data_IF_378918051492
#
_entry.id   IF_378918051492
#
_cell.length_a   1.000
_cell.length_b   1.000
_cell.length_c   1.000
_cell.angle_alpha   90.00
_cell.angle_beta   90.00
_cell.angle_gamma   90.00
#
_symmetry.space_group_name_H-M   'P 1'
#
loop_
_entity.id
_entity.type
_entity.pdbx_description
1 polymer ?
#
# COMPACT_ATOMS: atom_id res chain seq x y z
N UNK A 1 -6.23 17.18 59.74
CA UNK A 1 -6.29 17.05 58.27
C UNK A 1 -5.93 17.55 57.46
N UNK A 2 -4.65 16.86 56.58
CA UNK A 2 -3.98 17.76 55.83
C UNK A 2 -3.45 16.61 54.74
N UNK A 3 -3.99 15.25 54.50
CA UNK A 3 -3.95 14.44 53.70
C UNK A 3 -4.85 14.68 52.50
N UNK A 4 -5.89 15.22 52.22
CA UNK A 4 -7.09 14.98 51.25
C UNK A 4 -6.45 16.10 49.98
N UNK A 5 -6.17 17.35 50.34
CA UNK A 5 -5.45 18.19 49.07
C UNK A 5 -4.32 17.91 48.51
N UNK A 6 -3.61 17.51 49.06
CA UNK A 6 -2.29 16.84 48.57
C UNK A 6 -2.57 15.83 47.42
N UNK A 7 -3.59 14.84 47.63
CA UNK A 7 -4.09 13.71 47.16
C UNK A 7 -4.53 14.43 45.80
N UNK A 8 -5.52 15.42 46.11
CA UNK A 8 -6.09 15.56 44.74
C UNK A 8 -5.69 16.50 44.14
N UNK A 9 -4.45 17.12 44.15
CA UNK A 9 -3.58 17.82 43.23
C UNK A 9 -2.60 17.06 42.83
N UNK A 10 -2.36 15.95 43.19
CA UNK A 10 -1.47 14.61 42.76
C UNK A 10 -2.29 14.11 41.57
N UNK A 11 -3.99 13.48 42.14
CA UNK A 11 -4.31 12.84 41.04
C UNK A 11 -5.05 13.98 40.09
N UNK A 12 -5.25 14.97 40.05
CA UNK A 12 -5.32 16.02 38.78
C UNK A 12 -4.17 16.17 38.23
N UNK A 13 -3.30 16.34 38.56
CA UNK A 13 -2.02 16.15 37.84
C UNK A 13 -1.36 15.08 36.49
N UNK A 14 -1.78 13.87 37.50
CA UNK A 14 -1.64 12.42 37.19
C UNK A 14 -3.04 12.30 35.96
N UNK A 15 -4.10 12.58 35.81
CA UNK A 15 -5.31 12.92 34.91
C UNK A 15 -5.14 14.03 34.01
N UNK A 16 -4.06 15.12 33.85
CA UNK A 16 -3.89 15.91 32.89
C UNK A 16 -2.92 15.59 32.14
N UNK A 17 -1.74 14.85 32.82
CA UNK A 17 -0.61 14.19 31.97
C UNK A 17 -0.86 12.91 31.42
N UNK A 18 -2.06 11.91 31.83
CA UNK A 18 -3.08 10.80 31.23
C UNK A 18 -3.64 11.42 29.51
N UNK A 19 -4.41 12.72 29.88
CA UNK A 19 -5.20 12.82 29.06
C UNK A 19 -4.22 13.92 27.56
N UNK A 20 -3.68 14.56 28.37
CA UNK A 20 -2.18 14.90 27.19
C UNK A 20 -1.50 14.02 26.73
N UNK A 21 -1.23 12.98 27.29
CA UNK A 21 -0.47 11.77 26.62
C UNK A 21 -1.59 11.41 25.08
N UNK A 22 -2.66 11.21 25.84
CA UNK A 22 -3.49 10.49 24.83
C UNK A 22 -3.83 11.34 23.86
N UNK A 23 -4.22 12.69 24.13
CA UNK A 23 -4.32 13.58 23.28
C UNK A 23 -3.39 14.07 22.09
N UNK A 24 -1.68 13.51 22.38
CA UNK A 24 -0.73 13.31 21.32
C UNK A 24 -0.57 12.08 20.46
N UNK A 25 -0.84 11.49 21.46
CA UNK A 25 -0.81 9.66 20.95
C UNK A 25 -1.84 9.72 19.79
N UNK A 26 -3.04 10.30 20.03
CA UNK A 26 -4.42 10.75 18.85
C UNK A 26 -3.99 11.35 17.68
N UNK A 27 -3.31 12.48 18.08
CA UNK A 27 -2.76 13.10 17.01
C UNK A 27 -2.03 13.01 16.01
N UNK A 28 -0.78 12.42 17.29
CA UNK A 28 0.25 11.40 15.70
C UNK A 28 -0.76 10.45 15.46
N UNK A 29 -1.13 9.68 15.36
CA UNK A 29 -1.88 8.85 14.48
C UNK A 29 -2.72 8.98 13.51
N UNK A 30 -3.78 10.26 13.82
CA UNK A 30 -3.99 11.11 12.66
C UNK A 30 -3.30 11.28 11.79
N UNK A 31 -2.37 11.92 12.03
CA UNK A 31 -1.29 12.59 11.40
C UNK A 31 -1.06 12.03 9.77
N UNK A 32 -0.90 10.78 10.16
CA UNK A 32 -0.77 9.84 8.74
C UNK A 32 -1.64 8.78 8.34
N UNK A 33 -3.05 8.87 9.02
CA UNK A 33 -4.38 8.55 8.07
C UNK A 33 -5.02 9.52 6.89
N UNK A 34 -4.81 9.12 5.56
CA UNK A 34 -5.77 10.27 4.38
C UNK A 34 -6.49 9.04 3.72
N UNK A 35 -7.38 9.44 2.93
CA UNK A 35 -7.94 8.81 1.93
C UNK A 35 -6.85 8.09 1.05
N UNK A 36 -6.79 7.15 0.68
CA UNK A 36 -6.48 6.13 -0.53
C UNK A 36 -6.10 6.80 -2.09
N UNK A 37 -7.39 7.93 -2.18
CA UNK A 37 -7.75 8.44 -3.73
C UNK A 37 -8.55 9.64 -2.92
N UNK A 38 -8.18 10.77 -3.24
CA UNK A 38 -8.17 11.89 -3.09
C UNK A 38 -9.15 12.96 -4.08
N UNK A 39 -9.65 14.21 -3.85
CA UNK A 39 -10.63 14.77 -5.32
C UNK A 39 -9.36 15.61 -5.93
N UNK A 40 -7.77 15.56 -5.72
CA UNK A 40 -7.01 16.28 -6.66
C UNK A 40 -6.40 15.20 -7.28
N UNK A 41 -6.37 13.72 -6.91
CA UNK A 41 -6.06 13.10 -7.68
C UNK A 41 -6.69 12.22 -8.81
N UNK A 42 -6.41 11.81 -9.85
CA UNK A 42 -6.89 11.14 -10.95
C UNK A 42 -8.04 10.25 -10.85
N UNK A 43 -9.05 11.34 -11.41
CA UNK A 43 -10.90 11.12 -11.13
C UNK A 43 -11.31 9.27 -11.70
N UNK A 44 -9.74 9.00 -12.87
CA UNK A 44 -10.26 7.83 -13.59
C UNK A 44 -10.24 6.14 -12.42
N UNK A 45 -9.57 6.64 -11.34
CA UNK A 45 -9.58 5.82 -10.46
C UNK A 45 -10.41 5.64 -9.83
N UNK A 46 -11.88 6.34 -9.82
CA UNK A 46 -12.77 6.07 -8.90
C UNK A 46 -13.65 4.58 -9.94
N UNK A 47 -13.50 4.68 -10.85
CA UNK A 47 -14.14 3.89 -11.78
C UNK A 47 -13.06 2.64 -12.13
N UNK A 48 -13.43 1.13 -12.48
CA UNK A 48 -12.56 -0.26 -12.47
C UNK A 48 -12.55 0.15 -14.29
N UNK A 49 -13.87 0.54 -14.95
CA UNK A 49 -14.01 0.38 -16.37
C UNK A 49 -12.80 1.99 -17.06
N UNK A 50 -12.35 2.67 -16.39
CA UNK A 50 -11.61 3.40 -17.02
C UNK A 50 -10.06 3.91 -16.12
N UNK A 51 -9.87 2.73 -15.12
CA UNK A 51 -8.59 2.62 -14.59
C UNK A 51 -7.81 1.58 -14.61
N UNK A 52 -8.81 0.48 -15.53
CA UNK A 52 -8.20 -0.85 -15.82
C UNK A 52 -7.44 -0.53 -17.00
N UNK A 53 -7.84 0.03 -18.40
CA UNK A 53 -6.86 0.25 -19.37
C UNK A 53 -5.10 1.03 -19.01
N UNK A 54 -5.38 2.29 -17.93
CA UNK A 54 -4.17 2.58 -17.73
C UNK A 54 -3.25 1.72 -16.92
N UNK A 55 -3.73 0.82 -16.25
CA UNK A 55 -2.74 -0.19 -15.30
C UNK A 55 -2.41 -1.43 -16.56
N UNK A 56 -3.50 -1.79 -16.86
CA UNK A 56 -3.13 -2.78 -17.94
C UNK A 56 -2.20 -2.05 -19.10
N UNK A 57 -1.66 -0.73 -19.47
CA UNK A 57 -0.39 -0.54 -20.22
C UNK A 57 0.62 -0.48 -19.52
N UNK A 58 0.81 -0.63 -18.37
CA UNK A 58 1.49 -0.64 -17.57
C UNK A 58 2.14 -2.09 -17.52
N UNK A 59 1.46 -3.27 -17.73
CA UNK A 59 1.75 -4.37 -17.82
C UNK A 59 2.95 -5.36 -18.56
N UNK A 60 2.92 -5.03 -20.62
CA UNK A 60 3.97 -4.95 -21.50
C UNK A 60 5.89 -4.68 -20.87
N UNK A 61 5.26 -3.56 -19.68
CA UNK A 61 6.95 -2.93 -19.98
C UNK A 61 7.46 -3.70 -18.52
N UNK A 62 7.04 -4.44 -17.79
CA UNK A 62 6.93 -4.76 -16.26
C UNK A 62 7.87 -5.88 -16.72
N UNK A 63 8.91 -6.22 -15.90
CA UNK A 63 10.39 -7.46 -16.11
C UNK A 63 9.85 -8.65 -15.61
N UNK A 64 10.57 -9.46 -16.01
CA UNK A 64 10.40 -11.04 -15.91
C UNK A 64 9.24 -11.95 -17.15
N UNK A 65 9.32 -13.27 -17.01
CA UNK A 65 8.29 -13.39 -18.07
C UNK A 65 6.71 -13.32 -17.75
N UNK A 66 5.97 -13.36 -18.62
CA UNK A 66 4.65 -13.37 -18.90
C UNK A 66 4.54 -14.75 -18.79
N UNK A 67 3.27 -15.05 -18.07
CA UNK A 67 2.64 -16.72 -17.95
C UNK A 67 2.04 -16.68 -16.71
N UNK A 68 2.48 -15.96 -15.59
CA UNK A 68 1.69 -16.16 -14.65
C UNK A 68 1.34 -14.37 -14.10
N UNK A 69 0.20 -15.03 -12.51
CA UNK A 69 -0.44 -14.11 -12.31
C UNK A 69 0.94 -12.89 -11.44
N UNK A 70 0.67 -11.67 -11.71
CA UNK A 70 1.42 -10.80 -11.37
C UNK A 70 0.87 -9.61 -10.24
N UNK A 71 1.78 -9.82 -9.46
CA UNK A 71 1.89 -8.75 -8.36
C UNK A 71 2.59 -7.38 -8.48
N UNK A 72 1.99 -6.46 -8.97
CA UNK A 72 2.22 -5.57 -8.93
C UNK A 72 2.54 -4.14 -7.68
N UNK A 73 3.39 -4.42 -6.85
CA UNK A 73 3.40 -3.04 -5.67
C UNK A 73 4.05 -1.86 -5.67
N UNK A 74 3.21 -0.79 -5.11
CA UNK A 74 3.57 0.50 -5.71
C UNK A 74 3.94 0.95 -4.24
N UNK A 75 5.43 1.37 -4.38
CA UNK A 75 6.11 1.55 -3.37
C UNK A 75 6.78 2.99 -3.16
N UNK A 76 6.81 3.48 -2.03
CA UNK A 76 8.02 4.75 -1.79
C UNK A 76 8.65 4.53 -0.56
N UNK A 77 10.14 4.74 -0.90
CA UNK A 77 10.78 4.72 0.33
C UNK A 77 10.55 5.04 0.99
N UNK A 78 10.51 6.80 0.72
CA UNK A 78 9.89 8.00 2.26
C UNK A 78 8.40 7.63 2.67
N UNK A 79 8.14 6.62 2.48
CA UNK A 79 5.94 6.60 3.27
C UNK A 79 6.63 5.43 4.49
N UNK A 80 6.36 5.91 5.56
CA UNK A 80 6.37 5.56 6.90
C UNK A 80 5.19 4.34 6.73
N UNK A 81 4.56 4.52 6.21
CA UNK A 81 3.13 3.44 5.36
C UNK A 81 3.52 2.21 5.22
N UNK A 82 4.72 2.26 4.77
CA UNK A 82 5.18 0.66 4.32
C UNK A 82 5.28 -0.51 5.11
N UNK A 83 5.85 0.20 6.91
CA UNK A 83 5.82 -0.90 7.90
C UNK A 83 4.62 -1.64 7.56
N UNK A 84 3.22 -0.34 7.85
CA UNK A 84 1.89 -1.33 8.46
C UNK A 84 1.37 -2.20 7.21
N UNK A 85 1.74 -1.83 5.98
CA UNK A 85 1.24 -3.03 5.03
C UNK A 85 1.93 -4.27 4.67
N UNK A 86 3.54 -4.14 5.55
CA UNK A 86 4.58 -5.04 5.47
C UNK A 86 4.24 -6.62 5.43
N UNK A 87 3.36 -6.74 6.35
CA UNK A 87 2.90 -7.86 6.81
C UNK A 87 2.04 -8.66 5.59
N UNK A 88 1.28 -7.43 5.20
CA UNK A 88 -0.01 -8.29 3.93
C UNK A 88 0.91 -8.53 2.29
N UNK A 89 1.92 -7.59 2.34
CA UNK A 89 2.71 -8.08 1.45
C UNK A 89 3.19 -9.42 1.51
N UNK A 90 4.24 -9.38 2.60
CA UNK A 90 4.91 -10.76 2.74
C UNK A 90 4.33 -12.06 2.67
N UNK A 91 2.97 -12.10 3.37
CA UNK A 91 2.17 -13.21 3.34
C UNK A 91 1.66 -13.20 2.14
N UNK A 92 1.75 -12.25 1.25
CA UNK A 92 1.44 -12.88 -0.08
C UNK A 92 2.25 -13.30 -0.99
N UNK A 93 2.95 -12.73 -0.93
CA UNK A 93 4.47 -13.35 -1.52
C UNK A 93 5.04 -13.97 -1.07
N UNK A 94 4.60 -14.65 0.40
CA UNK A 94 5.35 -15.78 0.96
C UNK A 94 4.02 -17.31 0.25
N UNK A 95 3.13 -17.23 0.13
CA UNK A 95 1.85 -17.81 -0.23
C UNK A 95 1.81 -18.65 -1.42
N UNK A 96 2.95 -17.85 -1.92
CA UNK A 96 3.27 -18.66 -4.03
C UNK A 96 4.35 -18.65 -4.10
N UNK A 97 4.55 -19.66 -5.16
CA UNK A 97 6.20 -19.31 -5.56
C UNK A 97 6.24 -18.38 -6.87
N UNK A 98 7.72 -18.75 -7.07
CA UNK A 98 7.68 -17.71 -8.50
C UNK A 98 7.45 -18.18 -9.96
N UNK A 99 7.00 -19.13 -9.75
CA UNK A 99 6.00 -19.79 -11.13
C UNK A 99 4.36 -19.32 -11.09
N UNK A 100 3.71 -19.21 -9.51
CA UNK A 100 2.51 -19.21 -9.44
C UNK A 100 2.39 -17.42 -9.44
N UNK A 101 2.83 -16.73 -9.05
CA UNK A 101 2.87 -15.30 -8.51
C UNK A 101 4.59 -14.57 -8.75
N UNK A 102 4.64 -14.02 -9.98
CA UNK A 102 5.55 -12.88 -10.26
C UNK A 102 5.33 -12.14 -9.41
N UNK A 103 6.38 -11.32 -9.12
CA UNK A 103 6.23 -10.10 -8.02
C UNK A 103 6.95 -8.87 -8.45
N UNK A 104 6.50 -7.98 -8.78
CA UNK A 104 7.55 -6.66 -9.02
C UNK A 104 6.87 -5.15 -8.43
N UNK A 105 8.03 -4.83 -8.01
CA UNK A 105 7.74 -3.91 -7.27
C UNK A 105 8.40 -2.40 -7.97
N UNK A 106 7.02 -1.39 -8.20
CA UNK A 106 7.13 -0.49 -8.69
C UNK A 106 7.41 0.85 -7.93
N UNK A 107 9.05 1.06 -8.00
CA UNK A 107 9.65 2.00 -6.91
C UNK A 107 8.72 3.29 -7.46
N UNK A 108 8.57 4.48 -6.07
CA UNK A 108 8.23 5.79 -6.99
C UNK A 108 8.95 6.71 -7.73
N UNK A 109 8.74 7.20 -8.55
CA UNK A 109 9.48 7.92 -9.71
C UNK A 109 10.98 9.00 -8.93
N UNK A 110 10.83 9.39 -7.48
CA UNK A 110 11.76 9.84 -7.12
C UNK A 110 12.71 9.24 -6.43
N UNK A 111 12.88 8.37 -6.71
CA UNK A 111 13.64 6.49 -6.13
C UNK A 111 15.00 6.76 -6.67
N UNK A 112 16.24 7.35 -5.92
CA UNK A 112 17.51 7.34 -6.82
C UNK A 112 18.09 5.81 -7.20
N UNK A 113 19.01 5.96 -8.50
CA UNK A 113 19.78 4.82 -8.32
C UNK A 113 19.92 4.10 -7.43
N UNK A 114 20.95 4.77 -6.06
CA UNK A 114 21.11 3.97 -5.23
C UNK A 114 20.25 3.49 -4.49
N UNK A 115 18.86 3.71 -3.92
CA UNK A 115 18.39 3.26 -3.29
C UNK A 115 17.14 2.09 -3.71
N UNK A 116 17.54 2.01 -5.04
CA UNK A 116 16.57 0.99 -6.19
C UNK A 116 17.84 0.07 -6.12
N UNK A 117 19.28 -0.20 -5.86
CA UNK A 117 20.27 -1.34 -6.17
C UNK A 117 20.20 -1.60 -4.47
N UNK A 118 19.67 -0.69 -3.75
CA UNK A 118 19.80 -1.20 -2.42
C UNK A 118 18.84 -1.73 -1.76
N UNK A 119 17.70 -1.71 -2.59
CA UNK A 119 16.55 -2.18 -2.51
C UNK A 119 16.54 -4.05 -2.73
N UNK A 120 17.28 -4.02 -4.39
CA UNK A 120 17.86 -5.32 -4.78
C UNK A 120 18.55 -6.14 -3.81
N UNK A 121 19.57 -5.67 -3.46
CA UNK A 121 20.78 -6.17 -2.52
C UNK A 121 19.77 -7.03 -1.26
N UNK A 122 19.11 -6.18 -0.39
CA UNK A 122 18.24 -6.25 0.43
C UNK A 122 17.47 -7.02 0.03
N UNK A 123 16.58 -7.77 -0.95
CA UNK A 123 15.34 -8.47 -1.20
C UNK A 123 16.21 -9.79 -2.02
N UNK A 124 16.55 -9.78 -2.64
CA UNK A 124 17.06 -11.06 -4.08
C UNK A 124 16.66 -11.09 -4.90
N UNK A 125 16.68 -12.19 -5.77
CA UNK A 125 15.89 -12.34 -6.71
C UNK A 125 14.08 -12.71 -6.94
N UNK A 126 13.82 -12.66 -5.57
CA UNK A 126 12.25 -13.24 -5.12
C UNK A 126 11.11 -11.67 -6.05
N UNK A 127 12.27 -10.41 -5.70
CA UNK A 127 11.30 -9.53 -6.24
C UNK A 127 11.66 -8.51 -7.19
N UNK A 128 11.02 -8.19 -8.22
CA UNK A 128 12.16 -7.51 -9.30
C UNK A 128 11.28 -6.10 -9.38
N UNK A 129 12.63 -5.51 -8.89
CA UNK A 129 12.23 -3.44 -8.83
C UNK A 129 12.38 -2.88 -9.86
N UNK A 130 11.47 -2.35 -10.33
CA UNK A 130 11.44 -1.14 -11.82
C UNK A 130 11.38 0.53 -11.16
N UNK A 131 11.45 1.26 -11.81
CA UNK A 131 11.15 2.41 -11.51
C UNK A 131 10.08 3.22 -12.16
N UNK A 132 8.76 3.74 -11.62
CA UNK A 132 8.21 4.43 -12.46
C UNK A 132 7.77 5.31 -13.15
N UNK A 133 7.44 5.21 -14.34
CA UNK A 133 7.67 6.40 -15.43
C UNK A 133 7.11 7.40 -14.25
N UNK A 134 7.91 8.63 -15.55
CA UNK A 134 7.46 10.08 -14.75
C UNK A 134 5.98 10.83 -14.42
N UNK A 135 5.41 10.31 -15.65
CA UNK A 135 3.81 10.50 -15.62
C UNK A 135 3.73 9.71 -15.12
N UNK A 136 3.38 8.36 -14.89
CA UNK A 136 2.54 7.85 -14.18
C UNK A 136 2.12 8.46 -12.43
N UNK A 137 0.71 8.90 -12.69
CA UNK A 137 0.26 9.20 -11.30
C UNK A 137 -1.14 8.18 -10.97
N UNK A 138 -0.31 7.50 -9.67
CA UNK A 138 -1.66 6.50 -8.70
C UNK A 138 -1.76 7.16 -7.61
N UNK A 139 -2.62 7.21 -7.10
CA UNK A 139 -3.63 7.75 -5.70
C UNK A 139 -2.43 7.94 -4.54
N UNK A 140 -1.70 6.70 -4.50
CA UNK A 140 -1.14 6.45 -3.08
C UNK A 140 0.11 5.31 -3.03
N UNK A 141 0.76 5.25 -1.74
CA UNK A 141 1.44 4.18 -1.50
C UNK A 141 1.61 4.04 -0.07
N UNK A 142 1.77 3.14 0.61
CA UNK A 142 1.98 1.49 -0.68
C UNK A 142 0.10 0.92 -0.82
N UNK A 143 0.44 0.07 -2.07
CA UNK A 143 -0.49 -0.49 -2.80
C UNK A 143 -0.49 -0.88 -3.72
N UNK A 144 -1.34 -1.65 -3.86
CA UNK A 144 -0.88 -3.01 -4.99
C UNK A 144 -2.40 -3.14 -6.69
N UNK A 145 -1.69 -3.63 -7.63
CA UNK A 145 -2.20 -4.35 -8.61
C UNK A 145 -1.84 -5.90 -8.99
N UNK A 146 -3.04 -6.03 -9.33
CA UNK A 146 -2.84 -7.78 -9.58
C UNK A 146 -3.43 -7.70 -10.81
N UNK A 147 -2.57 -8.44 -12.25
CA UNK A 147 -2.89 -9.58 -13.14
C UNK A 147 -3.13 -10.31 -13.21
N UNK A 148 -3.63 -11.07 -14.38
CA UNK A 148 -3.59 -11.96 -14.94
C UNK A 148 -2.51 -12.40 -15.68
N UNK A 149 -2.01 -13.89 -16.12
CA UNK A 149 -0.99 -14.28 -17.15
C UNK A 149 -1.60 -13.42 -18.10
N UNK A 150 -2.19 -12.87 -18.81
CA UNK A 150 -2.37 -12.16 -20.30
C UNK A 150 -2.29 -10.52 -19.83
N UNK A 151 -2.00 -10.24 -18.20
CA UNK A 151 -1.55 -8.86 -18.34
C UNK A 151 -3.14 -8.36 -18.18
N UNK A 152 -4.54 -8.78 -18.04
CA UNK A 152 -5.95 -8.25 -17.33
C UNK A 152 -5.82 -7.66 -15.71
N UNK A 153 -6.39 -6.43 -15.58
CA UNK A 153 -6.56 -5.83 -14.06
C UNK A 153 -7.32 -6.98 -13.08
N UNK A 154 -7.45 -7.45 -12.55
CA UNK A 154 -7.94 -8.30 -11.38
C UNK A 154 -8.15 -7.05 -10.46
N UNK A 155 -7.35 -6.59 -9.66
CA UNK A 155 -7.08 -5.97 -8.30
C UNK A 155 -6.60 -4.49 -8.71
N UNK A 156 -6.91 -3.35 -7.96
CA UNK A 156 -5.87 -2.40 -8.15
C UNK A 156 -6.79 -1.38 -6.09
N UNK A 157 -5.44 -1.10 -5.96
CA UNK A 157 -5.95 -0.27 -4.42
C UNK A 157 -5.16 -0.44 -3.05
N UNK A 158 -5.71 -0.13 -2.07
CA UNK A 158 -4.97 -0.51 -0.73
C UNK A 158 -5.19 -2.36 -1.06
N UNK A 159 -2.98 -2.43 0.42
CA UNK A 159 -3.58 -3.77 0.45
C UNK A 159 -5.34 -3.88 2.17
N UNK A 160 -5.32 -2.60 2.35
CA UNK A 160 -6.21 -2.77 3.33
C UNK A 160 -6.12 -1.08 3.88
N UNK A 161 -7.44 -0.81 5.02
CA UNK A 161 -7.93 0.41 5.54
C UNK A 161 -7.99 0.40 6.93
N UNK A 162 -7.53 1.96 7.32
CA UNK A 162 -8.10 2.09 8.88
C UNK A 162 -5.97 2.07 9.42
N UNK A 163 -6.01 2.66 10.46
CA UNK A 163 -4.76 2.77 10.61
C UNK A 163 -3.72 1.95 10.84
N UNK A 164 -4.62 0.62 11.02
CA UNK A 164 -3.32 -1.13 11.47
C UNK A 164 -3.37 -1.57 9.94
N UNK A 165 -4.15 -1.28 8.61
CA UNK A 165 -4.27 -1.50 7.27
C UNK A 165 -5.05 -2.81 7.73
N UNK A 166 -6.21 -2.61 8.24
CA UNK A 166 -7.09 -4.73 8.45
C UNK A 166 -7.46 -4.64 6.80
N UNK A 167 -7.45 -6.15 6.87
CA UNK A 167 -8.28 -6.96 5.46
C UNK A 167 -9.42 -7.49 6.42
N UNK A 168 -10.15 -8.11 5.83
CA UNK A 168 -11.38 -8.81 6.27
C UNK A 168 -10.74 -10.31 6.82
N UNK A 169 -9.91 -11.10 6.03
CA UNK A 169 -8.92 -12.13 6.64
C UNK A 169 -8.06 -11.94 5.75
N UNK A 170 -6.86 -13.11 6.18
CA UNK A 170 -5.43 -12.91 5.59
C UNK A 170 -5.43 -13.95 4.18
N UNK A 171 -7.10 -14.44 4.17
CA UNK A 171 -6.71 -15.28 2.37
C UNK A 171 -7.72 -14.69 1.67
N UNK A 172 -7.71 -13.11 1.86
CA UNK A 172 -8.28 -11.98 1.02
C UNK A 172 -7.28 -12.39 -0.20
N UNK A 173 -6.25 -11.78 -0.34
CA UNK A 173 -5.45 -11.92 -2.12
C UNK A 173 -5.11 -13.07 -2.46
N UNK A 174 -4.61 -13.84 -1.79
CA UNK A 174 -4.40 -15.30 -2.13
C UNK A 174 -5.88 -15.92 -2.35
N UNK A 175 -7.03 -15.24 -2.38
CA UNK A 175 -7.76 -15.84 -3.21
C UNK A 175 -8.01 -14.98 -4.19
N UNK A 176 -7.59 -13.72 -4.67
CA UNK A 176 -8.03 -13.65 -6.06
C UNK A 176 -6.94 -14.03 -6.90
N UNK A 177 -5.81 -14.31 -6.20
CA UNK A 177 -4.39 -14.65 -7.39
C UNK A 177 -5.01 -16.32 -7.33
N UNK A 178 -5.28 -16.94 -6.72
CA UNK A 178 -6.05 -18.46 -7.29
C UNK A 178 -6.96 -18.17 -7.99
N UNK A 179 -7.97 -17.46 -7.70
CA UNK A 179 -9.06 -16.83 -9.15
C UNK A 179 -8.49 -16.58 -10.71
N UNK A 180 -7.13 -15.38 -10.71
CA UNK A 180 -6.95 -14.67 -11.60
C UNK A 180 -6.10 -16.46 -12.39
N UNK A 181 -5.41 -17.00 -11.71
CA UNK A 181 -4.78 -17.91 -12.35
C UNK A 181 -5.99 -19.08 -12.81
N UNK A 182 -7.61 -19.40 -12.96
CA UNK A 182 -8.23 -20.10 -13.63
C UNK A 182 -9.11 -19.51 -14.34
N UNK A 183 -10.04 -18.89 -13.43
CA UNK A 183 -11.25 -18.61 -13.89
C UNK A 183 -11.44 -17.01 -14.32
N UNK A 184 -10.07 -15.99 -13.80
CA UNK A 184 -10.49 -14.36 -13.76
C UNK A 184 -11.01 -14.03 -12.25
N UNK A 185 -10.89 -12.68 -12.10
CA UNK A 185 -11.46 -11.97 -11.39
C UNK A 185 -11.31 -10.78 -11.90
N UNK A 186 -12.16 -9.54 -11.51
CA UNK A 186 -12.16 -8.40 -11.80
C UNK A 186 -12.62 -7.46 -12.84
N UNK A 187 -12.38 -6.72 -13.57
CA UNK A 187 -11.67 -5.62 -12.56
C UNK A 187 -12.09 -5.09 -11.92
N UNK A 188 -11.50 -4.96 -10.22
CA UNK A 188 -11.98 -4.11 -8.87
C UNK A 188 -10.95 -3.67 -8.59
N UNK A 189 -11.36 -2.03 -8.21
CA UNK A 189 -10.73 -1.00 -7.83
C UNK A 189 -11.32 -0.48 -6.31
N UNK A 190 -10.39 -0.53 -5.33
CA UNK A 190 -10.69 -1.04 -4.18
C UNK A 190 -9.85 0.54 -3.17
N UNK A 191 -10.40 1.90 -3.82
CA UNK A 191 -9.69 2.63 -3.59
C UNK A 191 -10.49 3.51 -2.90
N UNK A 192 -11.66 3.02 -2.35
CA UNK A 192 -12.66 3.97 -1.07
C UNK A 192 -12.57 3.78 0.12
N UNK A 193 -11.88 4.30 0.54
CA UNK A 193 -11.41 3.64 2.17
C UNK A 193 -9.95 4.79 2.43
N UNK A 194 -10.15 4.94 3.76
CA UNK A 194 -8.74 6.19 4.64
C UNK A 194 -7.63 4.72 4.97
N UNK A 195 -6.56 5.41 5.29
CA UNK A 195 -5.59 4.39 6.12
C UNK A 195 -4.17 5.01 5.97
N UNK A 196 -3.26 4.41 6.55
CA UNK A 196 -1.90 5.04 6.77
C UNK A 196 -1.43 4.72 5.01
N UNK A 197 -1.71 6.13 4.41
CA UNK A 197 -0.74 6.14 3.08
C UNK A 197 -0.50 7.14 2.49
N UNK A 198 0.65 6.99 1.91
CA UNK A 198 1.40 8.69 1.47
C UNK A 198 1.09 8.79 -0.08
N UNK A 199 0.60 9.84 -0.06
CA UNK A 199 0.88 10.47 -1.78
C UNK A 199 1.60 10.18 -2.51
N UNK A 200 1.04 9.35 -3.67
CA UNK A 200 2.53 9.07 -4.68
C UNK A 200 3.30 10.69 -5.18
N UNK A 201 4.72 10.14 -5.04
CA UNK A 201 5.48 11.33 -5.47
C UNK A 201 5.27 11.34 -6.58
N UNK A 202 5.50 12.89 -7.36
CA UNK A 202 5.75 13.67 -8.53
C UNK A 202 6.69 14.05 -8.55
N UNK A 203 7.15 13.54 -9.80
CA UNK A 203 8.84 14.52 -10.23
C UNK A 203 8.35 16.25 -10.43
N UNK A 204 7.74 16.25 -10.92
CA UNK A 204 7.25 18.02 -11.38
C UNK A 204 5.66 18.04 -11.15
N UNK A 205 5.54 19.16 -10.63
CA UNK A 205 4.00 19.66 -10.83
C UNK A 205 4.11 21.50 -10.83
#
# INVERSE_FOLDING_TARGET
MTGNGKTFLLSALIFIWLAATLAGLWWFQQQNIRPFLTADDDSRFWQASQAAPLLEALYPNLPGENGSVTLLHFWNPDCLCNQVSQRHFDLLVHSFTSEQLRVVVMAAPTVSDQQLQRFRELNGERLQAIRAPQDLNIPASPGLALYSAEGKLGYFGAYGFGALCTVTNDDFFPNIVRSLASDGYGPFVNVAGSGCFCPWPAINK
#
